data_IF_799478754560
#
_entry.id   IF_799478754560
#
_cell.length_a   1.000
_cell.length_b   1.000
_cell.length_c   1.000
_cell.angle_alpha   90.00
_cell.angle_beta   90.00
_cell.angle_gamma   90.00
#
_symmetry.space_group_name_H-M   'P 1'
#
loop_
_entity.id
_entity.type
_entity.pdbx_description
1 polymer ?
#
# COMPACT_ATOMS: atom_id res chain seq x y z
N UNK A 1 -45.02 -16.68 -12.14
CA UNK A 1 -43.58 -17.56 -10.81
C UNK A 1 -42.19 -17.30 -11.89
N UNK A 2 -42.07 -17.63 -13.05
CA UNK A 2 -40.66 -17.28 -13.79
C UNK A 2 -40.09 -16.06 -13.50
N UNK A 3 -40.59 -14.71 -13.31
CA UNK A 3 -39.91 -13.42 -13.33
C UNK A 3 -38.85 -13.92 -11.91
N UNK A 4 -39.35 -14.38 -10.79
CA UNK A 4 -38.20 -14.45 -9.72
C UNK A 4 -37.50 -15.06 -9.88
N UNK A 5 -37.75 -16.14 -10.83
CA UNK A 5 -36.43 -16.74 -10.59
C UNK A 5 -35.40 -15.99 -11.76
N UNK A 6 -35.63 -15.57 -12.93
CA UNK A 6 -34.96 -14.66 -13.37
C UNK A 6 -34.76 -13.47 -12.77
N UNK A 7 -35.25 -12.44 -12.09
CA UNK A 7 -34.77 -11.42 -11.23
C UNK A 7 -33.63 -12.34 -10.32
N UNK A 8 -33.94 -13.42 -9.50
CA UNK A 8 -32.78 -13.72 -8.62
C UNK A 8 -31.24 -14.43 -9.44
N UNK A 9 -31.65 -14.92 -10.80
CA UNK A 9 -30.36 -14.99 -11.47
C UNK A 9 -29.39 -13.55 -11.58
N UNK A 10 -30.11 -12.71 -11.94
CA UNK A 10 -29.34 -11.60 -12.57
C UNK A 10 -28.81 -10.53 -11.46
N UNK A 11 -29.55 -10.40 -10.05
CA UNK A 11 -29.50 -10.25 -9.05
C UNK A 11 -27.44 -11.23 -8.43
N UNK A 12 -27.91 -12.49 -8.77
CA UNK A 12 -26.68 -13.11 -8.17
C UNK A 12 -25.47 -12.86 -9.40
N UNK A 13 -25.81 -12.83 -10.78
CA UNK A 13 -24.46 -12.36 -11.53
C UNK A 13 -24.33 -10.98 -11.35
N UNK A 14 -25.10 -10.09 -10.91
CA UNK A 14 -24.69 -8.82 -10.62
C UNK A 14 -23.91 -8.73 -9.39
N UNK A 15 -24.24 -9.73 -8.35
CA UNK A 15 -23.56 -9.27 -6.79
C UNK A 15 -21.92 -10.33 -7.09
N UNK A 16 -22.10 -11.24 -7.89
CA UNK A 16 -20.72 -11.74 -7.89
C UNK A 16 -19.93 -10.83 -9.09
N UNK A 17 -20.37 -10.17 -10.44
CA UNK A 17 -19.68 -9.41 -10.89
C UNK A 17 -18.99 -7.87 -10.18
N UNK A 18 -19.84 -7.59 -9.37
CA UNK A 18 -19.18 -6.82 -8.22
C UNK A 18 -17.97 -6.91 -7.35
N UNK A 19 -18.34 -8.22 -6.54
CA UNK A 19 -17.47 -8.56 -6.05
C UNK A 19 -15.87 -9.16 -6.38
N UNK A 20 -16.23 -9.98 -8.04
CA UNK A 20 -14.91 -9.89 -8.28
C UNK A 20 -14.49 -8.85 -8.71
N UNK A 21 -14.86 -7.72 -9.47
CA UNK A 21 -14.30 -6.42 -10.08
C UNK A 21 -13.69 -6.08 -8.53
N UNK A 22 -13.99 -5.68 -7.29
CA UNK A 22 -14.26 -5.38 -6.09
C UNK A 22 -12.25 -6.08 -5.68
N UNK A 23 -12.75 -7.55 -5.75
CA UNK A 23 -11.38 -7.85 -5.47
C UNK A 23 -10.04 -7.77 -6.46
N UNK A 24 -10.50 -7.71 -7.82
CA UNK A 24 -9.48 -7.21 -8.58
C UNK A 24 -8.79 -6.06 -8.10
N UNK A 25 -9.77 -4.70 -8.07
CA UNK A 25 -9.24 -3.19 -7.89
C UNK A 25 -8.23 -3.53 -6.18
N UNK A 26 -8.50 -4.37 -5.37
CA UNK A 26 -8.07 -4.49 -4.23
C UNK A 26 -6.35 -5.23 -4.25
N UNK A 27 -6.55 -6.38 -5.28
CA UNK A 27 -5.23 -7.15 -5.49
C UNK A 27 -4.61 -6.18 -6.15
N UNK A 28 -4.72 -5.38 -7.26
CA UNK A 28 -4.17 -4.66 -8.24
C UNK A 28 -3.56 -3.47 -7.50
N UNK A 29 -4.03 -2.98 -6.51
CA UNK A 29 -3.84 -1.79 -5.36
C UNK A 29 -2.63 -2.33 -4.42
N UNK A 30 -2.90 -3.12 -4.10
CA UNK A 30 -1.98 -3.70 -3.08
C UNK A 30 -0.83 -4.22 -3.79
N UNK A 31 -0.38 -4.58 -4.93
CA UNK A 31 0.54 -5.04 -5.96
C UNK A 31 1.33 -3.60 -6.33
N UNK A 32 0.16 -2.79 -6.85
CA UNK A 32 1.14 -1.22 -7.18
C UNK A 32 1.20 -0.26 -6.38
N UNK A 33 0.91 -0.46 -4.84
CA UNK A 33 1.43 0.04 -3.89
C UNK A 33 3.13 -0.56 -3.18
N UNK A 34 2.35 -1.40 -3.09
CA UNK A 34 4.10 -2.34 -2.59
C UNK A 34 5.11 -2.27 -3.31
N UNK A 35 5.14 -2.56 -5.13
CA UNK A 35 6.08 -2.83 -5.97
C UNK A 35 6.62 -0.90 -6.35
N UNK A 36 5.63 -0.22 -5.72
CA UNK A 36 6.14 1.09 -6.14
C UNK A 36 6.66 2.42 -4.94
N UNK A 37 6.38 1.75 -4.13
CA UNK A 37 6.32 2.70 -2.67
C UNK A 37 7.54 1.52 -1.67
N UNK A 38 7.20 0.02 -1.04
CA UNK A 38 7.84 -0.52 -0.16
C UNK A 38 9.17 -0.98 -1.26
N UNK A 39 9.00 -1.87 -2.25
CA UNK A 39 9.99 -1.91 -3.35
C UNK A 39 11.39 -1.23 -3.37
N UNK A 40 11.23 0.15 -3.36
CA UNK A 40 12.09 1.17 -3.84
C UNK A 40 12.41 1.54 -2.36
N UNK A 41 11.96 1.74 -1.54
CA UNK A 41 12.44 1.38 0.39
C UNK A 41 13.70 0.26 -0.29
N UNK A 42 13.06 -1.07 -0.41
CA UNK A 42 13.66 -2.39 -0.27
C UNK A 42 14.98 -2.84 -1.21
N UNK A 43 14.77 -1.68 -2.52
CA UNK A 43 16.38 -1.60 -3.72
C UNK A 43 16.90 -0.55 -2.92
N UNK A 44 16.95 0.81 -2.04
CA UNK A 44 17.45 1.46 -1.22
C UNK A 44 18.56 0.90 -0.72
N UNK A 45 17.65 0.18 0.30
CA UNK A 45 18.09 -1.01 1.19
C UNK A 45 19.40 -1.64 1.16
N UNK A 46 19.54 -1.83 -0.46
CA UNK A 46 20.09 -2.91 -0.79
C UNK A 46 21.02 -2.38 -1.65
N UNK A 47 20.74 -1.14 -1.95
CA UNK A 47 21.68 -0.46 -2.89
C UNK A 47 23.32 -0.21 -2.81
N UNK A 48 24.60 -0.54 -3.50
CA UNK A 48 25.37 -0.44 -3.53
C UNK A 48 26.66 0.77 -3.04
N UNK A 49 26.14 1.83 -3.11
CA UNK A 49 26.77 3.41 -3.30
C UNK A 49 25.38 4.22 -2.52
N UNK A 50 26.67 5.28 -2.08
CA UNK A 50 25.37 6.26 -1.19
C UNK A 50 24.56 7.15 -2.32
N UNK A 51 25.30 7.40 -3.76
CA UNK A 51 24.68 7.97 -4.75
C UNK A 51 23.27 7.23 -5.31
N UNK A 52 23.32 5.97 -5.47
CA UNK A 52 22.01 5.47 -5.81
C UNK A 52 21.47 4.66 -4.48
N UNK A 53 21.90 4.58 -3.20
CA UNK A 53 20.62 5.09 -2.13
C UNK A 53 19.63 6.40 -2.40
N UNK A 54 20.45 7.87 -2.28
CA UNK A 54 20.22 9.03 -2.50
C UNK A 54 19.03 9.19 -3.58
N UNK A 55 19.73 8.36 -4.84
CA UNK A 55 18.45 8.52 -5.71
C UNK A 55 17.23 7.76 -5.59
N UNK A 56 17.07 6.54 -5.04
CA UNK A 56 16.28 5.86 -4.73
C UNK A 56 15.17 6.25 -3.80
N UNK A 57 15.92 7.22 -2.57
CA UNK A 57 15.55 7.89 -1.50
C UNK A 57 14.58 9.09 -2.08
N UNK A 58 15.13 9.59 -3.21
CA UNK A 58 14.46 11.06 -3.64
C UNK A 58 13.06 10.40 -4.48
N UNK A 59 13.42 9.23 -4.93
CA UNK A 59 12.01 8.37 -6.12
C UNK A 59 11.21 7.81 -5.37
N UNK A 60 11.57 7.62 -3.72
CA UNK A 60 10.89 6.99 -2.65
C UNK A 60 9.93 8.40 -2.39
N UNK A 61 10.45 9.36 -2.16
CA UNK A 61 9.13 10.36 -1.62
C UNK A 61 8.56 10.84 -2.86
N UNK A 62 9.05 11.11 -3.44
CA UNK A 62 7.87 11.62 -4.96
C UNK A 62 7.07 10.51 -5.17
N UNK A 63 7.13 9.27 -5.31
CA UNK A 63 6.24 8.41 -4.94
C UNK A 63 5.02 8.24 -3.92
N UNK A 64 5.46 8.45 -3.04
CA UNK A 64 4.79 8.59 -1.53
C UNK A 64 3.55 9.93 -1.56
N UNK A 65 4.66 11.13 -2.36
CA UNK A 65 3.69 12.58 -2.82
C UNK A 65 2.76 11.93 -3.27
N UNK A 66 3.27 11.60 -5.20
CA UNK A 66 1.77 11.35 -5.83
C UNK A 66 0.90 10.25 -5.75
N UNK A 67 1.06 9.53 -4.41
CA UNK A 67 0.41 8.81 -3.57
C UNK A 67 -0.63 9.13 -2.33
N UNK A 68 -0.14 10.91 -2.56
CA UNK A 68 -0.79 11.32 -1.59
C UNK A 68 -0.47 11.02 0.20
N UNK A 69 0.16 10.40 0.14
CA UNK A 69 1.31 9.76 1.81
C UNK A 69 1.79 10.72 2.02
N UNK A 70 0.84 12.06 2.60
CA UNK A 70 1.35 13.05 3.47
C UNK A 70 1.35 12.91 4.96
N UNK A 71 0.55 12.21 5.36
CA UNK A 71 0.43 11.81 6.89
C UNK A 71 -0.03 10.43 6.80
N UNK A 72 -0.93 10.54 8.07
CA UNK A 72 -1.37 8.92 8.96
C UNK A 72 -0.73 7.73 8.85
N UNK A 73 -1.39 6.63 9.95
CA UNK A 73 -0.42 5.32 10.11
C UNK A 73 -0.42 4.79 9.34
N UNK A 74 0.68 3.88 9.13
CA UNK A 74 0.89 2.66 8.34
C UNK A 74 0.25 1.25 8.48
N UNK A 75 0.08 1.55 10.03
CA UNK A 75 -0.34 0.14 11.13
C UNK A 75 -1.60 0.50 11.63
N UNK A 76 -2.41 -0.50 11.87
CA UNK A 76 -3.74 0.53 12.34
C UNK A 76 -3.63 -0.16 13.97
N UNK A 77 -2.91 -1.09 14.41
CA UNK A 77 -2.56 -1.64 16.06
C UNK A 77 -1.31 -0.85 16.66
N UNK A 78 -0.18 -0.75 16.04
CA UNK A 78 1.24 0.21 16.21
C UNK A 78 1.20 1.41 15.33
N UNK A 79 1.09 2.66 16.68
CA UNK A 79 1.47 3.87 16.33
C UNK A 79 2.59 4.02 17.00
N UNK A 80 3.67 4.65 16.06
CA UNK A 80 5.18 4.69 15.90
C UNK A 80 5.60 6.14 15.39
N UNK A 81 6.18 7.15 15.51
CA UNK A 81 7.63 7.76 14.45
C UNK A 81 7.81 6.78 13.14
N UNK A 82 7.99 5.25 13.63
CA UNK A 82 8.31 4.51 12.20
C UNK A 82 7.02 3.81 11.73
N UNK A 83 5.57 4.19 11.86
CA UNK A 83 4.76 4.25 11.41
C UNK A 83 3.91 5.31 10.57
N UNK A 84 4.46 6.55 11.68
CA UNK A 84 3.99 7.83 10.67
C UNK A 84 4.10 8.13 9.53
N UNK A 85 3.29 7.98 8.07
CA UNK A 85 3.64 8.66 6.85
C UNK A 85 4.50 10.45 7.13
N UNK A 86 4.20 11.10 8.17
CA UNK A 86 4.85 12.44 8.12
C UNK A 86 5.67 12.07 8.48
N UNK A 87 6.34 11.46 10.00
CA UNK A 87 7.88 11.25 10.40
C UNK A 87 8.67 10.07 9.26
N UNK A 88 8.30 9.75 8.75
CA UNK A 88 8.62 8.52 7.66
C UNK A 88 9.42 9.57 6.85
N UNK A 89 8.32 10.63 6.01
CA UNK A 89 9.05 10.71 5.24
C UNK A 89 9.78 12.74 4.94
N UNK A 90 9.49 13.05 6.46
CA UNK A 90 10.98 13.81 7.20
C UNK A 90 12.28 13.19 7.06
N UNK A 91 11.73 11.87 7.85
CA UNK A 91 13.07 10.81 8.07
C UNK A 91 13.55 10.41 6.35
N UNK A 92 13.40 10.52 5.49
CA UNK A 92 13.84 10.13 4.43
C UNK A 92 14.08 10.99 3.52
N UNK A 93 13.90 12.60 3.81
CA UNK A 93 14.43 13.80 3.81
C UNK A 93 15.72 13.97 4.45
N UNK A 94 16.13 13.60 5.30
CA UNK A 94 17.31 13.40 6.31
C UNK A 94 17.94 12.86 5.78
N UNK A 95 17.68 11.51 5.36
CA UNK A 95 18.61 10.93 4.69
C UNK A 95 18.96 10.41 3.67
N UNK A 96 18.19 11.67 2.49
CA UNK A 96 18.45 12.03 1.27
C UNK A 96 19.68 12.81 1.44
N UNK A 97 20.01 14.26 2.98
CA UNK A 97 20.93 14.52 3.09
C UNK A 97 22.04 14.02 3.71
N UNK A 98 21.97 12.74 4.22
CA UNK A 98 23.07 12.33 4.76
C UNK A 98 23.50 11.39 3.47
N UNK A 99 22.34 10.71 2.95
CA UNK A 99 23.35 10.01 1.79
C UNK A 99 24.07 10.92 0.71
N UNK A 100 23.97 12.02 0.98
CA UNK A 100 24.99 13.60 0.08
C UNK A 100 26.29 13.59 0.79
N UNK A 101 26.06 14.00 1.91
CA UNK A 101 27.29 14.00 2.77
C UNK A 101 27.98 12.60 3.01
N UNK A 102 27.87 11.21 2.66
CA UNK A 102 28.38 10.22 2.65
C UNK A 102 29.08 9.59 1.19
N UNK A 103 28.25 10.03 0.30
CA UNK A 103 28.76 10.36 -1.11
C UNK A 103 29.70 11.38 -0.95
N UNK A 104 30.12 11.96 -0.60
CA UNK A 104 31.82 12.75 -1.06
C UNK A 104 32.88 12.11 0.09
N UNK A 105 32.33 11.42 1.08
CA UNK A 105 33.62 10.70 1.31
C UNK A 105 34.76 9.88 0.77
N UNK A 106 35.74 9.07 1.04
CA UNK A 106 36.38 8.18 0.48
C UNK A 106 35.72 7.14 0.51
N UNK A 107 35.05 6.11 -0.56
CA UNK A 107 34.32 4.91 -0.73
C UNK A 107 35.18 4.23 0.17
N UNK A 108 36.70 3.93 -0.04
CA UNK A 108 37.35 2.60 0.88
C UNK A 108 37.58 3.11 2.07
N UNK A 109 36.82 3.97 2.74
CA UNK A 109 37.31 4.35 4.24
C UNK A 109 35.74 4.02 5.20
N UNK A 110 36.21 3.64 6.22
CA UNK A 110 35.59 3.26 7.42
C UNK A 110 33.87 4.07 7.67
N UNK A 111 34.51 5.46 7.29
CA UNK A 111 33.25 6.40 7.38
C UNK A 111 32.46 6.44 6.73
N UNK A 112 32.41 5.59 5.21
CA UNK A 112 31.40 5.89 4.06
C UNK A 112 30.59 4.54 4.52
N UNK A 113 31.59 3.45 5.10
CA UNK A 113 30.85 1.94 5.11
C UNK A 113 29.86 1.99 6.41
N UNK A 114 30.48 2.73 7.60
CA UNK A 114 29.82 3.25 8.57
C UNK A 114 28.27 4.33 8.35
N UNK A 115 28.61 4.83 7.37
CA UNK A 115 27.37 6.08 6.72
C UNK A 115 26.81 5.62 6.09
N UNK A 116 26.84 4.16 4.95
CA UNK A 116 26.08 3.64 4.53
C UNK A 116 24.96 2.60 5.37
N UNK A 117 25.73 1.49 6.32
CA UNK A 117 25.60 0.59 7.11
C UNK A 117 24.07 1.81 7.96
N UNK A 118 24.57 2.46 8.97
CA UNK A 118 23.59 3.79 9.21
C UNK A 118 22.41 3.65 8.20
N UNK A 119 22.24 4.63 7.40
CA UNK A 119 21.60 4.79 6.42
C UNK A 119 20.24 3.43 6.39
N UNK A 120 21.26 2.30 5.86
CA UNK A 120 20.22 0.79 5.52
C UNK A 120 19.39 0.85 6.71
N UNK A 121 20.36 0.77 8.23
CA UNK A 121 19.55 0.37 9.53
C UNK A 121 18.16 1.34 9.45
N UNK A 122 18.50 2.51 9.83
CA UNK A 122 17.59 3.48 9.57
C UNK A 122 15.70 3.34 8.23
N UNK A 123 16.51 2.65 6.77
CA UNK A 123 15.51 2.05 6.42
C UNK A 123 14.86 1.18 6.58
N UNK A 124 15.47 0.21 7.35
CA UNK A 124 15.18 -1.12 7.76
C UNK A 124 13.71 -0.87 8.87
N UNK A 125 13.95 0.12 9.73
CA UNK A 125 12.82 0.68 10.72
C UNK A 125 11.79 1.19 10.27
N UNK A 126 11.36 1.54 9.28
CA UNK A 126 10.15 2.14 8.30
C UNK A 126 9.25 1.43 8.10
N UNK A 127 8.68 1.22 8.82
CA UNK A 127 7.49 -0.31 8.47
C UNK A 127 6.25 0.95 7.68
N UNK A 128 6.72 0.71 6.32
CA UNK A 128 5.82 1.09 5.11
C UNK A 128 4.91 0.08 5.12
N UNK A 129 4.11 -0.71 5.59
CA UNK A 129 2.53 -1.19 5.43
C UNK A 129 1.85 -0.46 4.65
N UNK A 130 2.22 -0.04 2.73
CA UNK A 130 1.78 0.36 1.93
C UNK A 130 -0.04 0.20 1.70
N UNK A 131 -0.55 -0.88 1.95
CA UNK A 131 -1.63 -1.67 1.94
C UNK A 131 -2.45 -0.92 3.14
N UNK A 132 -2.03 -1.53 4.23
CA UNK A 132 -2.76 -1.12 5.77
C UNK A 132 -2.99 0.83 5.19
N UNK A 133 -2.07 1.44 5.17
CA UNK A 133 -2.04 3.06 5.05
C UNK A 133 -3.64 3.12 3.97
N UNK A 134 -3.20 2.71 2.87
CA UNK A 134 -4.56 2.63 1.79
C UNK A 134 -5.76 2.80 2.33
N UNK A 135 -5.58 1.33 3.46
CA UNK A 135 -7.27 0.80 3.49
C UNK A 135 -7.37 1.80 4.68
N UNK A 136 -6.87 2.42 5.49
CA UNK A 136 -7.46 2.67 6.56
C UNK A 136 -7.50 4.95 6.27
N UNK A 137 -6.58 5.25 5.45
CA UNK A 137 -5.88 6.52 5.25
C UNK A 137 -6.75 7.26 3.81
N UNK A 138 -6.60 6.38 2.68
CA UNK A 138 -7.17 6.24 1.56
C UNK A 138 -8.69 6.01 0.90
N UNK A 139 -9.49 5.64 1.94
CA UNK A 139 -10.91 5.04 1.84
C UNK A 139 -10.58 3.74 1.19
N UNK A 140 -9.71 2.92 1.61
CA UNK A 140 -9.54 1.76 1.04
C UNK A 140 -10.43 0.83 1.61
N UNK A 141 -11.42 1.30 2.82
CA UNK A 141 -12.00 0.26 3.49
C UNK A 141 -13.43 0.68 3.01
N UNK A 142 -13.63 2.13 2.95
CA UNK A 142 -15.29 2.21 2.06
C UNK A 142 -15.29 1.28 0.98
N UNK A 143 -14.35 1.54 -0.22
CA UNK A 143 -14.40 0.52 -1.19
C UNK A 143 -14.33 -0.66 -0.98
N UNK A 144 -14.02 -1.18 -0.07
CA UNK A 144 -13.55 -2.80 0.56
C UNK A 144 -15.63 -3.17 1.28
N UNK A 145 -15.86 -2.34 1.57
CA UNK A 145 -17.45 -2.47 2.01
C UNK A 145 -18.29 -2.55 0.99
N UNK A 146 -17.96 -1.27 0.06
CA UNK A 146 -19.32 -1.22 -0.80
C UNK A 146 -19.32 -2.51 -2.42
N UNK A 147 -17.79 -2.52 -2.52
CA UNK A 147 -17.86 -3.62 -3.22
C UNK A 147 -17.60 -5.30 -3.30
N UNK A 148 -17.01 -5.49 -2.28
CA UNK A 148 -16.82 -6.63 -1.30
C UNK A 148 -18.41 -7.35 -0.79
N UNK A 149 -17.86 -6.46 0.28
CA UNK A 149 -19.57 -7.23 1.04
C UNK A 149 -20.70 -6.32 0.26
N UNK A 150 -20.83 -5.26 -0.13
CA UNK A 150 -22.35 -4.73 -0.75
C UNK A 150 -22.38 -6.08 -2.23
N UNK A 151 -21.46 -6.28 -3.08
CA UNK A 151 -21.38 -7.55 -3.62
C UNK A 151 -22.07 -8.68 -3.46
N UNK A 152 -21.23 -9.60 -2.41
CA UNK A 152 -21.88 -10.32 -1.79
C UNK A 152 -23.16 -10.18 -0.96
N UNK A 153 -23.66 -9.26 -0.48
CA UNK A 153 -25.24 -9.19 0.12
C UNK A 153 -26.00 -8.85 -1.01
N UNK A 154 -26.03 -8.46 -2.17
CA UNK A 154 -26.64 -8.29 -3.65
C UNK A 154 -26.82 -9.71 -4.14
N UNK A 155 -25.57 -10.51 -4.18
CA UNK A 155 -25.47 -11.92 -4.83
C UNK A 155 -26.62 -12.91 -3.50
N UNK A 156 -26.27 -12.50 -2.50
CA UNK A 156 -27.16 -13.33 -1.00
C UNK A 156 -28.46 -12.83 -1.47
N UNK A 157 -29.03 -11.92 -1.48
CA UNK A 157 -30.83 -11.35 -1.61
C UNK A 157 -31.23 -12.13 -3.39
N UNK A 158 -30.00 -11.80 -4.32
CA UNK A 158 -30.27 -12.46 -5.35
C UNK A 158 -30.96 -14.29 -4.91
N UNK A 159 -30.25 -14.99 -4.35
CA UNK A 159 -30.32 -16.23 -3.85
C UNK A 159 -31.63 -16.81 -2.96
N UNK A 160 -32.05 -15.54 -2.08
CA UNK A 160 -33.64 -15.71 -1.88
C UNK A 160 -34.69 -15.51 -2.59
N UNK A 161 -34.53 -14.53 -3.34
CA UNK A 161 -35.49 -14.35 -4.62
C UNK A 161 -35.33 -15.91 -5.46
N UNK A 162 -34.14 -16.04 -5.98
CA UNK A 162 -34.34 -17.69 -6.49
C UNK A 162 -34.72 -18.50 -5.84
N UNK A 163 -35.02 -18.63 -4.60
CA UNK A 163 -35.68 -19.96 -3.86
C UNK A 163 -36.92 -19.84 -3.62
N UNK A 164 -37.24 -18.29 -3.60
CA UNK A 164 -38.52 -18.11 -3.21
C UNK A 164 -39.54 -19.04 -4.55
N UNK A 165 -39.49 -19.66 -5.15
CA UNK A 165 -39.47 -20.35 -6.55
C UNK A 165 -40.59 -21.89 -6.07
N UNK A 166 -39.30 -22.04 -5.29
CA UNK A 166 -39.51 -23.67 -3.97
C UNK A 166 -40.45 -23.67 -3.22
N UNK A 167 -40.95 -22.23 -2.92
CA UNK A 167 -42.42 -22.68 -1.79
C UNK A 167 -43.44 -22.06 -2.08
#
# INVERSE_FOLDING_TARGET
MKYWKDVGILLISVGVGLFLWGLFIVISTSISLSSSIEGVKDRAQVAADAAEIRDRLILLDERMEARGMHGGFTSLFVHSPWTDVSEIRENVKRLIGRADTVAKLDPSSDAYQQGLDDIRGTLREFDLQTFGWWTYNAGGWVFICLFVIGGFIVAFIGVIFWRREDY
#
